data_IF_064892381083
#
_entry.id   IF_064892381083
#
_cell.length_a   1.000
_cell.length_b   1.000
_cell.length_c   1.000
_cell.angle_alpha   90.00
_cell.angle_beta   90.00
_cell.angle_gamma   90.00
#
_symmetry.space_group_name_H-M   'P 1'
#
loop_
_entity.id
_entity.type
_entity.pdbx_description
1 polymer ?
#
# COMPACT_ATOMS: atom_id res chain seq x y z
N UNK A 1 63.27 19.26 -16.54
CA UNK A 1 63.59 20.52 -17.93
C UNK A 1 62.40 20.54 -19.00
N UNK A 2 61.91 21.64 -18.71
CA UNK A 2 61.37 22.41 -20.21
C UNK A 2 59.92 22.19 -20.11
N UNK A 3 58.91 23.58 -20.02
CA UNK A 3 58.84 24.63 -19.97
C UNK A 3 57.25 24.89 -19.70
N UNK A 4 57.81 25.70 -18.86
CA UNK A 4 57.42 27.85 -18.89
C UNK A 4 56.69 28.35 -19.98
N UNK A 5 56.14 28.29 -20.53
CA UNK A 5 55.84 30.28 -20.20
C UNK A 5 53.98 30.41 -20.54
N UNK A 6 53.26 31.03 -20.36
CA UNK A 6 53.51 32.41 -20.96
C UNK A 6 51.76 33.13 -20.36
N UNK A 7 51.67 33.50 -19.12
CA UNK A 7 51.39 35.17 -18.97
C UNK A 7 50.42 36.25 -19.86
N UNK A 8 49.53 36.83 -18.98
CA UNK A 8 49.62 37.38 -17.98
C UNK A 8 48.66 38.90 -19.25
N UNK A 9 47.85 39.41 -18.58
CA UNK A 9 47.21 41.13 -18.42
C UNK A 9 47.35 41.55 -19.97
N UNK A 10 46.00 41.57 -20.02
CA UNK A 10 45.25 43.45 -20.23
C UNK A 10 43.96 43.52 -19.90
N UNK A 11 43.28 44.24 -19.22
CA UNK A 11 44.04 45.71 -18.81
C UNK A 11 42.73 46.29 -19.21
N UNK A 12 42.38 47.07 -18.09
CA UNK A 12 41.44 48.70 -17.94
C UNK A 12 39.98 48.42 -18.07
N UNK A 13 39.46 49.54 -17.41
CA UNK A 13 40.28 50.22 -16.49
C UNK A 13 38.56 51.22 -16.41
N UNK A 14 38.27 51.57 -15.24
CA UNK A 14 37.47 52.97 -14.96
C UNK A 14 35.94 53.32 -15.53
N UNK A 15 35.32 53.41 -14.57
CA UNK A 15 34.37 54.78 -14.48
C UNK A 15 33.20 54.81 -15.66
N UNK A 16 31.99 55.02 -15.28
CA UNK A 16 31.23 55.93 -14.52
C UNK A 16 29.47 56.08 -13.80
N UNK A 17 29.93 56.58 -13.19
CA UNK A 17 28.48 57.15 -11.89
C UNK A 17 27.50 57.21 -13.08
N UNK A 18 26.27 56.47 -12.98
CA UNK A 18 25.23 56.96 -12.60
C UNK A 18 23.56 56.71 -11.56
N UNK A 19 24.23 57.24 -10.20
CA UNK A 19 22.79 57.04 -9.65
C UNK A 19 22.08 57.59 -9.83
N UNK A 20 20.86 57.51 -9.92
CA UNK A 20 19.55 58.11 -9.82
C UNK A 20 18.69 57.35 -8.60
N UNK A 21 18.59 58.55 -7.47
CA UNK A 21 17.94 58.81 -7.00
C UNK A 21 16.56 58.69 -6.49
N UNK A 22 15.65 58.05 -5.54
CA UNK A 22 14.19 58.04 -5.63
C UNK A 22 13.59 57.30 -5.49
N UNK A 23 13.27 56.53 -4.55
CA UNK A 23 11.57 56.40 -4.32
C UNK A 23 12.03 55.75 -2.48
N UNK A 24 11.47 56.84 -1.06
CA UNK A 24 11.73 55.89 -0.15
C UNK A 24 9.95 55.45 -0.15
N UNK A 25 9.60 54.58 -0.26
CA UNK A 25 8.21 53.58 0.20
C UNK A 25 8.37 53.45 1.60
N UNK A 26 7.82 53.75 2.68
CA UNK A 26 7.72 53.46 3.99
C UNK A 26 7.38 52.34 4.44
N UNK A 27 7.54 51.14 5.09
CA UNK A 27 6.55 50.37 6.18
C UNK A 27 5.68 49.69 5.56
N UNK A 28 5.93 48.42 5.11
CA UNK A 28 5.64 47.01 5.81
C UNK A 28 6.53 46.37 6.02
N UNK A 29 6.88 46.98 7.42
CA UNK A 29 7.49 45.71 8.48
C UNK A 29 6.45 44.33 8.41
N UNK A 30 6.78 43.65 7.82
CA UNK A 30 6.17 42.10 7.22
C UNK A 30 7.44 41.65 8.45
N UNK A 31 7.13 41.35 9.49
CA UNK A 31 7.20 40.07 11.19
C UNK A 31 7.30 39.28 9.93
N UNK A 32 7.55 38.75 9.26
CA UNK A 32 7.55 37.69 8.79
C UNK A 32 7.79 36.62 10.18
N UNK A 33 7.22 35.98 10.61
CA UNK A 33 7.29 35.12 11.56
C UNK A 33 8.28 34.02 10.95
N UNK A 34 9.47 33.79 11.76
CA UNK A 34 10.25 32.63 11.25
C UNK A 34 8.65 31.58 10.99
N UNK A 35 9.15 30.40 9.76
CA UNK A 35 8.70 29.57 9.66
C UNK A 35 8.50 28.42 10.95
N UNK A 36 7.40 28.03 11.07
CA UNK A 36 7.28 26.61 12.49
C UNK A 36 8.49 25.90 11.96
N UNK A 37 9.73 25.83 13.16
CA UNK A 37 10.24 24.84 12.69
C UNK A 37 10.24 23.52 12.22
N UNK A 38 10.32 23.18 10.92
CA UNK A 38 9.83 21.99 10.09
C UNK A 38 10.23 21.15 11.24
N UNK A 39 9.25 20.13 11.40
CA UNK A 39 9.21 19.13 13.07
C UNK A 39 9.97 17.98 12.25
N UNK A 40 11.60 18.11 12.54
CA UNK A 40 12.54 16.74 12.13
C UNK A 40 12.31 16.15 12.68
N UNK A 41 11.47 14.95 11.63
CA UNK A 41 10.66 14.02 12.19
C UNK A 41 11.80 13.19 11.90
N UNK A 42 11.95 12.49 13.38
CA UNK A 42 13.13 11.65 13.59
C UNK A 42 13.75 10.27 13.09
N UNK A 43 14.75 10.25 12.70
CA UNK A 43 14.99 8.70 11.95
C UNK A 43 14.17 7.58 12.59
N UNK A 44 14.07 7.70 13.46
CA UNK A 44 13.51 6.48 14.46
C UNK A 44 12.27 6.52 14.00
N UNK A 45 11.32 7.33 14.02
CA UNK A 45 9.87 7.75 13.48
C UNK A 45 9.61 7.03 12.42
N UNK A 46 10.61 7.61 11.44
CA UNK A 46 10.37 6.98 9.92
C UNK A 46 10.40 5.67 9.55
N UNK A 47 11.70 5.46 10.52
CA UNK A 47 12.03 3.52 10.64
C UNK A 47 10.69 2.85 11.02
N UNK A 48 9.67 3.46 12.35
CA UNK A 48 9.04 2.89 12.89
C UNK A 48 7.49 2.97 11.97
N UNK A 49 7.36 4.21 11.26
CA UNK A 49 6.22 4.26 9.80
C UNK A 49 6.44 3.28 8.84
N UNK A 50 7.82 3.37 8.59
CA UNK A 50 8.12 2.34 7.32
C UNK A 50 8.02 0.74 7.72
N UNK A 51 8.34 0.44 9.07
CA UNK A 51 7.96 -0.56 9.67
C UNK A 51 6.77 -1.68 9.69
N UNK A 52 5.82 -0.55 10.41
CA UNK A 52 4.52 -0.40 10.32
C UNK A 52 3.54 -0.57 8.84
N UNK A 53 3.84 0.50 7.94
CA UNK A 53 3.47 0.26 6.54
C UNK A 53 3.87 -1.39 5.93
N UNK A 54 5.13 -1.54 6.19
CA UNK A 54 5.40 -2.78 5.60
C UNK A 54 4.89 -3.99 6.35
N UNK A 55 4.76 -4.28 7.29
CA UNK A 55 4.17 -5.15 8.12
C UNK A 55 2.63 -5.46 7.76
N UNK A 56 1.41 -4.26 7.22
CA UNK A 56 0.74 -3.41 7.16
C UNK A 56 0.19 -4.82 5.89
N UNK A 57 0.96 -4.30 4.89
CA UNK A 57 0.90 -4.84 3.38
C UNK A 57 1.54 -6.14 3.29
N UNK A 58 2.25 -6.59 4.21
CA UNK A 58 2.58 -8.18 3.93
C UNK A 58 1.40 -9.32 5.01
N UNK A 59 0.50 -8.73 6.21
CA UNK A 59 -0.78 -8.61 6.42
C UNK A 59 -1.63 -9.05 5.57
N UNK A 60 -2.01 -8.04 4.94
CA UNK A 60 -2.89 -7.68 3.48
C UNK A 60 -2.70 -8.95 2.48
N UNK A 61 -1.51 -9.13 2.04
CA UNK A 61 -0.96 -10.02 1.12
C UNK A 61 -1.67 -11.85 2.14
N UNK A 62 -1.49 -12.14 3.12
CA UNK A 62 -1.26 -13.67 3.78
C UNK A 62 -3.15 -13.59 3.81
N UNK A 63 -4.10 -12.18 3.95
CA UNK A 63 -5.02 -12.47 4.11
C UNK A 63 -5.91 -12.72 2.65
N UNK A 64 -5.25 -11.81 1.68
CA UNK A 64 -5.43 -12.51 0.24
C UNK A 64 -5.22 -13.61 0.17
N UNK A 65 -4.35 -14.48 0.25
CA UNK A 65 -4.06 -15.25 -0.18
C UNK A 65 -4.86 -16.54 0.65
N UNK A 66 -4.87 -16.74 2.16
CA UNK A 66 -5.83 -17.33 2.80
C UNK A 66 -7.06 -17.14 1.99
N UNK A 67 -7.93 -16.44 1.89
CA UNK A 67 -9.17 -16.09 1.50
C UNK A 67 -9.22 -16.68 -0.28
N UNK A 68 -7.75 -16.51 -1.17
CA UNK A 68 -8.18 -17.16 -2.58
C UNK A 68 -8.27 -18.95 -1.99
N UNK A 69 -7.35 -19.17 -1.32
CA UNK A 69 -7.46 -20.82 -0.79
C UNK A 69 -8.05 -21.28 -0.16
N UNK A 70 -8.78 -21.15 0.92
CA UNK A 70 -9.37 -21.59 1.87
C UNK A 70 -11.46 -21.60 1.78
N UNK A 71 -11.88 -22.23 1.06
CA UNK A 71 -13.07 -22.05 1.37
C UNK A 71 -14.12 -22.17 1.76
N UNK A 72 -13.85 -21.93 3.22
CA UNK A 72 -14.35 -21.89 4.59
C UNK A 72 -14.55 -20.79 5.11
N UNK A 73 -15.15 -20.51 5.74
CA UNK A 73 -15.15 -19.34 7.08
C UNK A 73 -13.99 -19.67 8.36
N UNK A 74 -14.02 -18.84 8.85
CA UNK A 74 -13.46 -18.88 10.11
C UNK A 74 -14.73 -19.67 11.57
N UNK A 75 -14.58 -21.10 11.61
CA UNK A 75 -15.30 -21.71 13.01
C UNK A 75 -16.03 -20.79 13.94
N UNK A 76 -17.11 -20.75 13.87
CA UNK A 76 -18.03 -20.39 15.24
C UNK A 76 -17.81 -21.30 16.04
N UNK A 77 -18.10 -21.55 17.35
CA UNK A 77 -18.42 -22.44 18.89
C UNK A 77 -19.77 -21.56 18.93
N UNK A 78 -20.70 -22.06 19.36
CA UNK A 78 -22.01 -22.02 19.65
C UNK A 78 -22.16 -22.47 20.89
N UNK A 79 -23.60 -21.93 21.53
CA UNK A 79 -23.14 -21.80 23.15
C UNK A 79 -23.62 -23.01 23.59
N UNK A 80 -24.09 -24.25 22.63
CA UNK A 80 -24.08 -25.37 23.22
C UNK A 80 -22.97 -26.26 22.98
N UNK A 81 -21.83 -25.70 22.52
CA UNK A 81 -20.59 -26.31 22.56
C UNK A 81 -20.07 -26.91 20.48
N UNK A 82 -21.13 -27.24 19.74
CA UNK A 82 -20.89 -27.08 18.26
C UNK A 82 -20.19 -26.19 17.56
N UNK A 83 -19.86 -26.49 16.85
CA UNK A 83 -18.55 -25.99 16.14
C UNK A 83 -19.08 -25.63 14.57
N UNK A 84 -19.91 -24.51 14.03
CA UNK A 84 -20.26 -24.43 12.77
C UNK A 84 -19.30 -23.47 11.86
N UNK A 85 -18.81 -24.65 10.65
CA UNK A 85 -18.27 -24.30 9.57
C UNK A 85 -18.92 -23.90 8.34
N UNK A 86 -18.78 -22.54 7.80
CA UNK A 86 -19.43 -22.32 6.64
C UNK A 86 -18.34 -22.44 5.53
N UNK A 87 -18.99 -22.64 4.52
CA UNK A 87 -18.53 -22.55 3.28
C UNK A 87 -18.45 -21.16 2.60
N UNK A 88 -17.50 -20.28 2.33
CA UNK A 88 -17.67 -19.07 1.56
C UNK A 88 -17.72 -18.86 -0.09
N UNK A 89 -17.68 -20.34 -0.61
CA UNK A 89 -17.41 -20.68 -2.02
C UNK A 89 -18.68 -21.69 -2.34
N UNK A 90 -20.15 -21.07 -3.06
CA UNK A 90 -20.61 -22.17 -3.52
C UNK A 90 -19.36 -23.34 -4.34
N UNK A 91 -20.29 -24.96 -3.64
CA UNK A 91 -19.52 -26.13 -4.32
C UNK A 91 -19.49 -25.86 -5.77
N UNK A 92 -18.92 -26.48 -6.77
CA UNK A 92 -18.83 -26.69 -8.26
C UNK A 92 -19.72 -27.43 -8.28
N UNK A 93 -21.21 -27.17 -8.88
CA UNK A 93 -22.06 -28.14 -9.59
C UNK A 93 -21.51 -29.20 -10.00
N UNK A 94 -21.28 -31.11 -9.50
CA UNK A 94 -21.08 -31.81 -10.08
C UNK A 94 -22.50 -31.87 -10.84
N UNK A 95 -21.80 -32.57 -12.76
CA UNK A 95 -22.41 -32.79 -13.45
C UNK A 95 -23.33 -33.60 -12.92
N UNK A 96 -24.79 -33.52 -12.60
CA UNK A 96 -25.60 -34.95 -12.68
C UNK A 96 -25.05 -36.18 -13.27
N UNK A 97 -24.96 -37.07 -12.96
CA UNK A 97 -25.77 -37.80 -14.17
C UNK A 97 -26.62 -38.01 -14.78
N UNK A 98 -26.58 -38.27 -16.19
CA UNK A 98 -28.05 -38.22 -17.14
C UNK A 98 -28.65 -39.80 -16.30
N UNK A 99 -29.74 -39.53 -16.31
CA UNK A 99 -30.51 -41.27 -15.51
C UNK A 99 -29.94 -41.86 -17.15
N UNK A 100 -29.13 -43.24 -16.62
CA UNK A 100 -28.81 -44.36 -17.42
C UNK A 100 -30.21 -45.16 -17.79
N UNK A 101 -30.23 -44.74 -19.42
CA UNK A 101 -31.78 -45.59 -19.67
C UNK A 101 -31.38 -46.88 -19.70
N UNK A 102 -30.47 -47.16 -19.30
CA UNK A 102 -29.97 -48.53 -19.12
C UNK A 102 -29.87 -49.17 -17.95
N UNK A 103 -29.97 -48.40 -16.93
CA UNK A 103 -30.29 -48.87 -15.53
C UNK A 103 -31.04 -49.63 -14.84
N UNK A 104 -31.43 -50.95 -14.88
CA UNK A 104 -32.25 -51.72 -14.52
C UNK A 104 -32.93 -51.08 -12.96
N UNK A 105 -34.36 -51.01 -13.36
CA UNK A 105 -35.22 -49.93 -12.42
C UNK A 105 -34.81 -50.66 -10.74
N UNK A 106 -34.52 -49.83 -9.97
CA UNK A 106 -34.06 -50.25 -8.52
C UNK A 106 -35.60 -50.78 -7.74
N UNK A 107 -35.27 -51.93 -7.36
CA UNK A 107 -35.79 -53.21 -6.90
C UNK A 107 -36.55 -51.96 -5.27
N UNK A 108 -37.93 -51.73 -5.86
CA UNK A 108 -38.23 -51.51 -4.58
C UNK A 108 -38.47 -52.46 -3.86
N UNK A 109 -37.77 -52.76 -3.00
CA UNK A 109 -37.73 -53.94 -1.34
C UNK A 109 -39.25 -53.46 -0.82
N UNK A 110 -40.36 -53.90 -1.03
CA UNK A 110 -41.24 -53.75 -0.33
C UNK A 110 -41.28 -54.10 0.72
N UNK A 111 -41.25 -53.61 1.80
CA UNK A 111 -40.78 -53.86 3.69
C UNK A 111 -42.20 -54.62 4.10
N UNK A 112 -43.46 -55.15 3.18
CA UNK A 112 -44.50 -55.33 3.86
C UNK A 112 -44.69 -56.84 3.47
N UNK A 113 -43.86 -57.58 3.98
CA UNK A 113 -44.23 -59.33 4.21
C UNK A 113 -43.63 -59.80 5.75
N UNK A 114 -44.65 -59.61 6.65
CA UNK A 114 -44.38 -60.04 8.20
C UNK A 114 -46.10 -60.65 8.49
#
# INVERSE_FOLDING_TARGET
>A
MLRQLHRLVRGSGLSFACAVLAMPSLALAQASAPPPPAAQESAITRIERAMTEALHRGLDRIDQALDATLPYDMPEVLPNGDILIRRSKPAPVSPQPAPDPAAPPAQKSDPTKI
#
